data_IF_866738804624
#
_entry.id   IF_866738804624
#
_cell.length_a   1.000
_cell.length_b   1.000
_cell.length_c   1.000
_cell.angle_alpha   90.00
_cell.angle_beta   90.00
_cell.angle_gamma   90.00
#
_symmetry.space_group_name_H-M   'P 1'
#
loop_
_entity.id
_entity.type
_entity.pdbx_description
1 polymer ?
#
# COMPACT_ATOMS: atom_id res chain seq x y z
N UNK A 1 -9.16 -10.24 -14.97
CA UNK A 1 -8.40 -9.46 -13.25
C UNK A 1 -6.58 -9.18 -13.95
N UNK A 2 -6.59 -7.89 -14.04
CA UNK A 2 -5.32 -7.75 -14.57
C UNK A 2 -4.31 -8.25 -12.78
N UNK A 3 -3.49 -8.74 -12.48
CA UNK A 3 -2.69 -9.72 -11.74
C UNK A 3 -1.64 -8.29 -11.46
N UNK A 4 -2.91 -7.06 -10.57
CA UNK A 4 -1.50 -5.91 -10.61
C UNK A 4 -0.85 -6.33 -9.09
N UNK A 5 0.43 -6.04 -9.68
CA UNK A 5 1.42 -6.24 -8.02
C UNK A 5 1.48 -4.94 -7.24
N UNK A 6 1.33 -4.63 -6.05
CA UNK A 6 1.72 -3.81 -5.46
C UNK A 6 2.47 -3.98 -4.24
N UNK A 7 3.94 -3.13 -4.41
CA UNK A 7 4.49 -2.92 -3.37
C UNK A 7 4.08 -2.37 -2.01
N UNK A 8 4.39 -2.84 -0.97
CA UNK A 8 3.82 -1.84 0.78
C UNK A 8 4.87 -1.70 1.52
N UNK A 9 5.20 -0.31 1.79
CA UNK A 9 6.13 0.30 2.50
C UNK A 9 5.70 0.65 3.87
N UNK A 10 6.16 0.58 4.73
CA UNK A 10 6.46 1.31 6.15
C UNK A 10 7.42 2.10 6.24
N UNK A 11 7.25 3.45 5.86
CA UNK A 11 8.05 4.72 6.28
C UNK A 11 9.11 4.09 4.58
N UNK A 12 10.51 3.66 5.30
CA UNK A 12 11.40 2.56 4.34
C UNK A 12 11.05 1.58 4.43
N UNK A 13 10.89 0.86 4.86
CA UNK A 13 10.67 -0.48 5.17
C UNK A 13 9.48 -1.04 4.29
N UNK A 14 10.40 -2.09 3.41
CA UNK A 14 9.18 -3.06 2.66
C UNK A 14 8.64 -3.92 3.65
N UNK A 15 7.25 -4.07 3.21
CA UNK A 15 6.48 -4.67 4.01
C UNK A 15 6.19 -6.29 3.47
N UNK A 16 5.58 -5.81 1.99
CA UNK A 16 5.05 -6.67 1.21
C UNK A 16 5.20 -6.64 -0.17
N UNK A 17 5.37 -7.45 -1.25
CA UNK A 17 4.99 -7.32 -2.61
C UNK A 17 4.28 -8.66 -2.92
N UNK A 18 3.39 -8.20 -3.65
CA UNK A 18 2.57 -9.02 -4.56
C UNK A 18 1.29 -8.49 -4.54
N UNK A 19 0.19 -9.47 -5.22
CA UNK A 19 -1.25 -9.35 -5.61
C UNK A 19 -1.85 -8.39 -4.15
N UNK A 20 -2.68 -7.69 -4.45
CA UNK A 20 -3.95 -7.46 -3.19
C UNK A 20 -4.59 -8.28 -2.72
N UNK A 21 -4.60 -9.53 -2.81
CA UNK A 21 -5.24 -10.42 -2.05
C UNK A 21 -3.72 -11.16 -1.65
N UNK A 22 -2.61 -11.50 -1.70
CA UNK A 22 -1.60 -11.89 -1.00
C UNK A 22 -1.44 -10.68 0.15
N UNK A 23 -0.95 -9.32 0.09
CA UNK A 23 -0.95 -8.09 0.60
C UNK A 23 -2.03 -8.25 1.87
N UNK A 24 -3.42 -8.69 1.69
CA UNK A 24 -4.50 -8.88 1.91
C UNK A 24 -4.55 -9.59 2.77
N UNK A 25 -3.75 -10.44 2.82
CA UNK A 25 -3.88 -11.84 3.70
C UNK A 25 -2.97 -11.89 4.74
N UNK A 26 -1.52 -11.40 4.09
CA UNK A 26 -0.53 -11.11 4.78
C UNK A 26 -0.68 -10.09 6.08
N UNK A 27 -1.28 -9.02 5.61
CA UNK A 27 -1.89 -7.83 6.98
C UNK A 27 -3.07 -8.38 7.21
N UNK A 28 -3.39 -9.32 7.47
CA UNK A 28 -4.86 -9.46 8.03
C UNK A 28 -5.73 -8.51 7.65
N UNK A 29 -5.99 -8.11 6.84
CA UNK A 29 -6.74 -6.73 6.55
C UNK A 29 -8.17 -7.49 5.21
N UNK A 30 -8.81 -6.81 4.66
CA UNK A 30 -9.41 -7.07 3.67
C UNK A 30 -9.07 -5.91 2.50
N UNK A 31 -9.06 -7.22 1.21
CA UNK A 31 -8.23 -6.69 -0.07
C UNK A 31 -8.86 -4.92 -0.65
N UNK A 32 -10.02 -4.59 -0.15
CA UNK A 32 -10.91 -3.03 -0.28
C UNK A 32 -9.94 -2.21 1.13
N UNK A 33 -8.97 -2.27 1.61
CA UNK A 33 -8.34 -1.57 2.76
C UNK A 33 -7.26 -1.19 1.83
N UNK A 34 -6.51 -2.38 1.07
CA UNK A 34 -5.42 -2.21 0.61
C UNK A 34 -5.89 -1.65 -0.84
N UNK A 35 -6.61 -1.20 -1.82
CA UNK A 35 -6.64 -0.67 -2.81
C UNK A 35 -7.27 0.98 -1.71
N UNK A 36 -8.15 1.25 -0.43
CA UNK A 36 -8.08 2.46 -0.03
C UNK A 36 -6.79 3.11 0.27
N UNK A 37 -5.44 2.51 0.73
CA UNK A 37 -4.30 3.00 0.60
C UNK A 37 -4.29 3.65 -0.78
N UNK A 38 -4.51 3.14 -1.74
CA UNK A 38 -3.90 3.80 -3.45
C UNK A 38 -4.69 4.82 -3.43
N UNK A 39 -5.95 5.58 -2.92
CA UNK A 39 -6.82 6.74 -3.13
C UNK A 39 -5.86 7.73 -2.94
N UNK A 40 -6.00 8.92 -4.02
CA UNK A 40 -5.56 10.05 -3.56
C UNK A 40 -5.98 10.89 -2.52
N UNK A 41 -6.86 10.36 -1.42
CA UNK A 41 -7.28 10.89 -0.05
C UNK A 41 -6.54 10.24 0.87
N UNK A 42 -6.03 8.80 0.75
CA UNK A 42 -4.90 8.55 1.76
C UNK A 42 -3.91 9.10 1.58
N UNK A 43 -3.20 8.65 0.31
CA UNK A 43 -1.93 9.67 0.42
C UNK A 43 -1.95 10.89 0.81
N UNK A 44 -2.63 11.90 0.46
CA UNK A 44 -2.56 13.28 1.13
C UNK A 44 -2.60 13.29 2.55
N UNK A 45 -3.40 12.30 3.45
CA UNK A 45 -3.56 12.49 4.54
C UNK A 45 -2.20 12.03 5.26
N UNK A 46 -1.08 10.99 4.28
CA UNK A 46 -0.08 10.76 4.63
C UNK A 46 0.95 11.61 4.56
N UNK A 47 0.81 12.53 3.27
CA UNK A 47 1.69 13.33 3.07
C UNK A 47 1.72 14.62 3.73
N UNK A 48 0.59 14.76 4.82
CA UNK A 48 0.39 15.95 5.61
C UNK A 48 0.71 15.07 7.31
N UNK A 49 1.35 14.88 7.37
CA UNK A 49 1.63 13.91 8.63
C UNK A 49 3.13 13.70 8.50
N UNK A 50 3.77 15.15 9.92
CA UNK A 50 4.96 15.06 10.07
C UNK A 50 5.96 14.03 10.06
N UNK A 51 5.24 12.57 10.85
CA UNK A 51 6.42 11.90 11.14
C UNK A 51 6.58 10.54 10.29
N UNK A 52 7.10 10.51 9.33
CA UNK A 52 7.34 9.80 7.84
C UNK A 52 7.12 8.38 8.55
N UNK A 53 7.98 8.03 9.89
CA UNK A 53 8.39 6.43 9.99
C UNK A 53 7.38 5.32 10.19
N UNK A 54 5.79 5.98 10.28
CA UNK A 54 4.73 5.04 10.68
C UNK A 54 3.20 5.43 9.67
N UNK A 55 3.57 5.44 8.02
CA UNK A 55 2.79 5.26 7.98
C UNK A 55 2.73 3.87 6.73
N UNK A 56 1.80 3.50 5.91
CA UNK A 56 1.42 2.25 4.94
C UNK A 56 1.89 3.48 3.92
N UNK A 57 2.64 3.32 2.59
CA UNK A 57 2.47 3.32 1.69
C UNK A 57 2.26 2.27 0.50
N UNK A 58 1.46 2.47 -0.80
CA UNK A 58 1.07 1.34 -1.48
C UNK A 58 1.63 2.11 -3.02
N UNK A 59 2.67 1.44 -3.41
CA UNK A 59 3.38 1.50 -4.95
C UNK A 59 2.62 0.44 -6.00
N UNK A 60 1.66 0.77 -6.96
CA UNK A 60 1.82 -0.12 -7.62
C UNK A 60 3.03 -0.62 -8.58
N UNK A 61 3.69 -1.86 -8.43
CA UNK A 61 4.76 -1.84 -9.23
C UNK A 61 4.39 -2.47 -10.79
N UNK A 62 3.46 -1.90 -11.02
CA UNK A 62 2.83 -1.74 -12.72
C UNK A 62 3.49 0.04 -13.19
N UNK A 63 4.98 -0.68 -13.56
CA UNK A 63 5.22 0.64 -14.22
C UNK A 63 6.32 -0.12 -15.08
N UNK A 64 5.61 0.44 -16.61
CA UNK A 64 5.96 -0.20 -18.05
C UNK A 64 7.25 -1.12 -18.50
#
# INVERSE_FOLDING_TARGET
>A
MELKEYAIYKGESLICIGTVQECAQHFGVLPRTILFYKTPAYRKRVASRKKARNYLTVTPLDED
#
